data_IF_161563323742
#
_entry.id   IF_161563323742
#
_cell.length_a   1.000
_cell.length_b   1.000
_cell.length_c   1.000
_cell.angle_alpha   90.00
_cell.angle_beta   90.00
_cell.angle_gamma   90.00
#
_symmetry.space_group_name_H-M   'P 1'
#
loop_
_entity.id
_entity.type
_entity.pdbx_description
1 polymer ?
#
# COMPACT_ATOMS: atom_id res chain seq x y z
N UNK A 1 6.47 31.89 13.52
CA UNK A 1 6.76 31.52 12.39
C UNK A 1 7.43 30.25 12.14
N UNK A 2 7.06 29.45 11.25
CA UNK A 2 7.97 28.30 11.20
C UNK A 2 7.42 27.55 9.70
N UNK A 3 7.85 27.46 8.63
CA UNK A 3 8.19 27.77 7.14
C UNK A 3 6.79 26.43 6.45
N UNK A 4 6.06 27.10 5.88
CA UNK A 4 5.28 26.30 5.39
C UNK A 4 6.24 25.26 4.22
N UNK A 5 6.38 24.18 4.78
CA UNK A 5 6.69 23.16 3.54
C UNK A 5 5.41 23.11 2.51
N UNK A 6 5.30 23.54 0.93
CA UNK A 6 4.46 23.03 -0.14
C UNK A 6 4.07 21.90 0.00
N UNK A 7 4.47 21.19 0.64
CA UNK A 7 4.29 19.99 0.70
C UNK A 7 3.73 18.84 2.15
N UNK A 8 3.72 19.34 2.96
CA UNK A 8 3.12 19.31 4.48
C UNK A 8 1.99 19.10 3.82
N UNK A 9 1.22 17.42 4.41
CA UNK A 9 0.04 16.63 4.25
C UNK A 9 -0.56 16.10 2.98
N UNK A 10 0.69 16.28 1.83
CA UNK A 10 -0.04 15.79 0.43
C UNK A 10 -0.60 14.11 0.74
N UNK A 11 0.26 13.61 1.43
CA UNK A 11 0.34 12.01 1.94
C UNK A 11 -1.03 11.73 2.50
N UNK A 12 -1.50 12.79 3.81
CA UNK A 12 -2.50 12.89 4.97
C UNK A 12 -3.45 12.70 4.67
N UNK A 13 -4.11 13.48 3.18
CA UNK A 13 -5.47 13.58 2.76
C UNK A 13 -5.68 12.72 2.46
N UNK A 14 -4.75 10.87 1.88
CA UNK A 14 -5.20 9.74 1.39
C UNK A 14 -5.00 8.64 2.53
N UNK A 15 -4.35 9.10 3.79
CA UNK A 15 -4.59 8.66 5.22
C UNK A 15 -5.77 8.51 5.63
N UNK A 16 -6.04 10.29 5.44
CA UNK A 16 -7.55 10.70 6.16
C UNK A 16 -8.93 10.34 5.35
N UNK A 17 -8.63 9.81 3.88
CA UNK A 17 -9.76 9.16 3.13
C UNK A 17 -10.38 10.72 2.24
N UNK A 18 -9.52 11.46 2.24
CA UNK A 18 -10.02 13.26 1.17
C UNK A 18 -9.58 13.13 0.12
N UNK A 19 -9.04 12.51 -0.55
CA UNK A 19 -8.42 12.59 -1.77
C UNK A 19 -9.02 11.73 -2.95
N UNK A 20 -8.85 11.92 -3.96
CA UNK A 20 -9.41 10.74 -5.33
C UNK A 20 -8.48 11.16 -6.38
N UNK A 21 -7.95 9.95 -7.33
CA UNK A 21 -7.25 10.48 -8.63
C UNK A 21 -8.28 11.12 -9.76
N UNK A 22 -7.54 11.94 -10.39
CA UNK A 22 -7.73 12.71 -11.51
C UNK A 22 -8.35 11.07 -12.72
N UNK A 23 -9.34 11.33 -13.47
CA UNK A 23 -10.26 10.32 -14.31
C UNK A 23 -9.26 9.61 -15.11
N UNK A 24 -8.59 10.39 -15.66
CA UNK A 24 -7.91 9.48 -17.08
C UNK A 24 -6.72 8.59 -16.35
N UNK A 25 -6.01 8.56 -14.97
CA UNK A 25 -5.41 7.65 -14.59
C UNK A 25 -6.14 5.96 -13.99
N UNK A 26 -7.44 6.85 -13.95
CA UNK A 26 -8.63 4.91 -13.11
C UNK A 26 -8.63 4.06 -14.02
N UNK A 27 -7.93 3.29 -14.00
CA UNK A 27 -8.25 1.58 -14.19
C UNK A 27 -9.71 1.50 -14.01
N UNK A 28 -10.42 0.87 -14.51
CA UNK A 28 -11.49 0.30 -14.84
C UNK A 28 -11.66 -0.42 -14.00
N UNK A 29 -12.34 -0.50 -12.39
CA UNK A 29 -12.66 -0.94 -11.52
C UNK A 29 -12.84 -2.31 -10.70
N UNK A 30 -12.17 -3.07 -10.29
CA UNK A 30 -12.13 -3.38 -8.99
C UNK A 30 -13.25 -3.61 -8.49
N UNK A 31 -14.41 -3.83 -9.46
CA UNK A 31 -15.65 -4.69 -9.05
C UNK A 31 -15.66 -6.25 -8.18
N UNK A 32 -15.03 -6.71 -9.27
CA UNK A 32 -14.59 -8.07 -8.88
C UNK A 32 -14.17 -8.26 -7.34
N UNK A 33 -13.57 -7.45 -6.68
CA UNK A 33 -13.23 -7.43 -5.09
C UNK A 33 -14.36 -7.35 -4.12
N UNK A 34 -15.59 -6.87 -5.03
CA UNK A 34 -16.77 -6.29 -4.21
C UNK A 34 -18.01 -7.34 -4.46
N UNK A 35 -17.52 -7.92 -5.82
CA UNK A 35 -18.29 -9.22 -6.31
C UNK A 35 -18.76 -10.18 -5.57
N UNK A 36 -20.18 -10.70 -4.66
CA UNK A 36 -20.16 -11.34 -3.38
C UNK A 36 -20.03 -12.70 -4.29
N UNK A 37 -20.64 -12.71 -5.39
CA UNK A 37 -20.63 -14.06 -6.00
C UNK A 37 -19.58 -14.75 -6.55
N UNK A 38 -18.37 -14.09 -6.25
CA UNK A 38 -16.84 -15.28 -6.73
C UNK A 38 -16.29 -15.75 -5.43
N UNK A 39 -17.06 -15.87 -4.19
CA UNK A 39 -16.07 -16.14 -3.49
C UNK A 39 -17.09 -16.99 -2.25
N UNK A 40 -16.32 -17.64 -1.01
CA UNK A 40 -16.86 -18.51 -0.47
C UNK A 40 -18.28 -17.97 0.72
N UNK A 41 -19.15 -18.38 0.15
CA UNK A 41 -20.41 -18.15 0.81
C UNK A 41 -20.51 -18.67 2.40
N UNK A 42 -21.27 -18.37 3.55
CA UNK A 42 -21.92 -18.94 4.48
C UNK A 42 -20.62 -18.41 5.41
N UNK A 43 -20.90 -17.28 6.19
CA UNK A 43 -20.05 -16.80 7.33
C UNK A 43 -19.11 -16.66 7.67
N UNK A 44 -18.05 -15.34 8.15
CA UNK A 44 -18.82 -14.12 8.65
C UNK A 44 -18.72 -13.60 7.07
N UNK A 45 -19.58 -12.27 7.19
CA UNK A 45 -19.48 -11.05 6.01
C UNK A 45 -18.14 -10.87 5.21
N UNK A 46 -18.12 -11.63 4.58
CA UNK A 46 -16.50 -11.55 4.08
C UNK A 46 -16.25 -10.22 3.30
N UNK A 47 -17.22 -9.57 2.28
CA UNK A 47 -17.40 -8.02 2.03
C UNK A 47 -16.93 -7.17 2.78
N UNK A 48 -17.60 -6.94 3.64
CA UNK A 48 -17.28 -6.56 5.18
C UNK A 48 -15.71 -6.27 5.65
N UNK A 49 -15.51 -7.83 5.99
CA UNK A 49 -13.73 -7.95 6.14
C UNK A 49 -12.80 -7.64 5.09
N UNK A 50 -13.19 -7.48 4.33
CA UNK A 50 -11.75 -7.09 3.15
C UNK A 50 -11.87 -5.72 2.99
N UNK A 51 -13.32 -5.03 3.10
CA UNK A 51 -13.00 -3.48 2.87
C UNK A 51 -12.63 -3.00 4.52
N UNK A 52 -12.58 -3.95 5.71
CA UNK A 52 -12.02 -3.55 6.60
C UNK A 52 -10.08 -3.92 6.86
N UNK A 53 -9.82 -4.99 6.17
CA UNK A 53 -9.04 -5.22 6.26
C UNK A 53 -8.05 -4.17 5.23
N UNK A 54 -8.24 -3.73 4.07
CA UNK A 54 -7.71 -2.62 3.03
C UNK A 54 -7.68 -1.48 4.12
N UNK A 55 -8.62 -1.28 4.81
CA UNK A 55 -8.35 0.20 6.07
C UNK A 55 -7.19 -0.07 6.75
N UNK A 56 -7.34 -1.29 7.49
CA UNK A 56 -6.10 -1.64 8.47
C UNK A 56 -4.98 -2.18 8.05
N UNK A 57 -4.79 -2.80 6.93
CA UNK A 57 -3.24 -2.71 6.41
C UNK A 57 -2.63 -1.78 5.55
N UNK A 58 -3.63 -0.37 5.17
CA UNK A 58 -2.86 0.80 5.15
C UNK A 58 -2.48 1.80 6.55
N UNK A 59 -3.99 1.46 7.20
CA UNK A 59 -3.18 2.49 8.78
C UNK A 59 -2.02 2.11 9.67
N UNK A 60 -2.30 0.63 9.76
CA UNK A 60 -1.66 -0.18 11.12
C UNK A 60 -0.70 -1.05 10.00
N UNK A 61 -0.49 -1.39 8.88
CA UNK A 61 0.12 -2.01 8.27
C UNK A 61 -0.27 -3.53 8.68
N UNK A 62 -1.33 -4.06 9.10
CA UNK A 62 -1.75 -5.14 9.52
C UNK A 62 -1.54 -6.81 8.57
N UNK A 63 -0.64 -8.04 9.21
CA UNK A 63 -0.78 -8.83 7.81
C UNK A 63 -1.97 -9.39 8.37
N UNK A 64 -2.47 -10.07 7.26
CA UNK A 64 -3.47 -11.18 6.83
C UNK A 64 -3.78 -12.34 7.69
N UNK A 65 -2.05 -12.91 8.81
CA UNK A 65 -2.41 -13.39 10.23
C UNK A 65 -2.57 -12.74 11.26
N UNK A 66 -2.02 -11.51 11.51
CA UNK A 66 -2.94 -11.03 12.19
C UNK A 66 -4.11 -10.51 12.39
N UNK A 67 -4.54 -10.07 11.17
CA UNK A 67 -6.16 -9.26 11.01
C UNK A 67 -6.64 -10.62 11.49
N UNK A 68 -6.71 -11.62 11.23
CA UNK A 68 -7.08 -12.85 11.45
C UNK A 68 -7.44 -13.30 12.66
N UNK A 69 -6.02 -13.54 13.50
CA UNK A 69 -5.88 -13.53 14.87
C UNK A 69 -7.10 -12.10 15.69
N UNK A 70 -6.63 -10.78 15.01
CA UNK A 70 -7.61 -9.63 15.97
C UNK A 70 -9.22 -10.01 15.51
N UNK A 71 -9.47 -10.34 14.77
CA UNK A 71 -11.13 -10.75 14.85
C UNK A 71 -11.73 -11.96 14.89
N UNK A 72 -10.13 -13.07 15.54
CA UNK A 72 -10.54 -14.01 15.97
C UNK A 72 -11.51 -15.19 14.48
N UNK A 73 -10.95 -14.82 13.24
CA UNK A 73 -11.02 -16.05 12.12
C UNK A 73 -10.47 -16.71 11.67
N UNK A 74 -11.26 -18.02 11.55
CA UNK A 74 -10.40 -18.66 10.37
C UNK A 74 -8.94 -18.33 9.68
N UNK A 75 -7.62 -18.66 9.56
CA UNK A 75 -6.41 -17.89 8.65
C UNK A 75 -6.60 -18.60 7.46
N UNK A 76 -7.04 -19.55 7.02
CA UNK A 76 -6.58 -19.91 5.47
C UNK A 76 -8.06 -19.36 5.33
N UNK A 77 -9.23 -19.36 5.67
CA UNK A 77 -10.42 -18.60 4.94
C UNK A 77 -10.28 -16.67 4.63
N UNK A 78 -9.74 -16.65 5.79
CA UNK A 78 -9.23 -15.05 5.60
C UNK A 78 -8.28 -14.93 4.44
N UNK A 79 -7.10 -15.64 4.31
CA UNK A 79 -5.85 -16.01 3.14
C UNK A 79 -7.02 -16.09 2.16
N UNK A 80 -8.03 -17.11 1.84
CA UNK A 80 -8.73 -17.61 0.49
C UNK A 80 -9.43 -16.40 0.13
N UNK A 81 -10.24 -15.18 0.95
CA UNK A 81 -10.90 -14.14 0.82
C UNK A 81 -10.30 -12.47 0.60
N UNK A 82 -9.37 -12.49 1.30
CA UNK A 82 -8.54 -11.19 1.37
C UNK A 82 -7.46 -11.11 0.23
N UNK A 83 -6.44 -12.19 0.43
CA UNK A 83 -5.59 -12.25 -0.55
C UNK A 83 -5.48 -10.81 -2.06
N UNK A 84 -6.54 -11.72 -2.02
CA UNK A 84 -6.58 -9.97 -4.05
C UNK A 84 -6.60 -8.88 -2.79
N UNK A 85 -6.83 -8.89 -2.29
CA UNK A 85 -7.14 -6.91 -1.65
C UNK A 85 -5.60 -6.35 -1.65
N UNK A 86 -4.51 -7.06 -2.03
CA UNK A 86 -3.76 -6.41 -1.98
C UNK A 86 -2.91 -5.42 -0.72
N UNK A 87 -3.13 -6.61 0.38
CA UNK A 87 -1.98 -6.38 2.01
C UNK A 87 -0.70 -5.93 1.46
N UNK A 88 -0.20 -6.39 0.91
CA UNK A 88 1.36 -6.21 0.30
C UNK A 88 1.66 -4.61 -0.13
N UNK A 89 0.59 -4.51 -1.03
CA UNK A 89 0.67 -2.76 -1.49
C UNK A 89 0.16 -1.92 -0.38
N UNK A 90 -0.38 -2.57 0.36
CA UNK A 90 -1.03 -1.32 1.06
C UNK A 90 -0.15 -1.07 2.65
N UNK A 91 0.33 -2.75 3.06
CA UNK A 91 1.77 -2.40 3.85
C UNK A 91 3.50 -1.61 2.90
N UNK A 92 3.28 -1.33 1.70
CA UNK A 92 4.59 -0.56 1.03
C UNK A 92 4.04 0.81 1.50
N UNK A 93 2.67 1.05 1.27
CA UNK A 93 1.83 2.09 1.08
C UNK A 93 2.12 2.98 3.06
N UNK A 94 1.94 2.10 3.67
CA UNK A 94 1.95 2.50 5.21
C UNK A 94 3.07 2.91 5.48
N UNK A 95 4.20 1.87 5.12
CA UNK A 95 5.61 2.65 5.31
C UNK A 95 6.39 3.67 5.18
N UNK A 96 5.68 3.46 3.78
CA UNK A 96 6.07 5.34 2.49
C UNK A 96 5.52 6.16 3.32
N UNK A 97 4.59 6.13 3.79
CA UNK A 97 3.97 7.72 4.69
C UNK A 97 4.69 7.54 5.67
N UNK A 98 4.65 6.35 6.82
CA UNK A 98 5.53 6.69 7.88
C UNK A 98 6.87 7.10 7.95
N UNK A 99 7.80 7.11 7.16
CA UNK A 99 9.02 7.18 6.57
C UNK A 99 9.09 8.78 6.24
N UNK A 100 8.25 9.18 5.23
CA UNK A 100 7.91 10.83 5.15
C UNK A 100 7.58 11.65 6.59
N UNK A 101 6.87 11.08 7.77
CA UNK A 101 6.18 11.44 9.08
C UNK A 101 7.39 11.08 9.37
N UNK A 102 8.52 10.19 9.36
CA UNK A 102 10.04 10.14 10.18
C UNK A 102 10.67 11.55 10.34
N UNK A 103 10.97 11.28 8.65
CA UNK A 103 12.00 12.01 8.70
C UNK A 103 11.65 13.92 8.31
N UNK A 104 10.04 14.24 8.80
CA UNK A 104 9.73 15.75 8.81
C UNK A 104 9.65 15.63 10.61
N UNK A 105 9.71 14.27 11.48
CA UNK A 105 9.49 14.75 13.17
C UNK A 105 10.90 15.25 13.38
N UNK A 106 11.83 14.97 12.89
CA UNK A 106 13.50 15.06 13.36
C UNK A 106 13.73 14.46 14.88
N UNK A 107 12.56 13.74 15.00
CA UNK A 107 12.75 12.50 16.17
C UNK A 107 13.64 11.35 16.25
N UNK A 108 14.03 10.65 17.44
CA UNK A 108 14.61 9.73 17.48
C UNK A 108 14.01 8.39 16.94
N UNK A 109 14.93 7.31 16.27
CA UNK A 109 14.09 6.52 15.68
C UNK A 109 13.27 5.81 16.56
N UNK A 110 14.12 5.31 18.10
CA UNK A 110 13.38 4.49 19.12
C UNK A 110 12.07 5.59 19.54
N UNK A 111 11.93 7.06 19.70
CA UNK A 111 10.99 7.89 20.01
C UNK A 111 10.07 7.99 19.11
N UNK A 112 10.31 7.86 17.57
CA UNK A 112 9.04 7.61 16.98
C UNK A 112 8.04 6.87 16.32
N UNK A 113 8.94 5.73 16.85
CA UNK A 113 8.50 3.89 16.73
C UNK A 113 7.44 3.80 17.80
N UNK A 114 7.82 4.54 19.30
CA UNK A 114 6.98 4.53 20.62
C UNK A 114 6.20 5.25 20.66
N UNK A 115 6.72 6.69 20.07
CA UNK A 115 5.03 7.76 19.84
C UNK A 115 4.10 7.02 18.85
N UNK A 116 4.30 6.35 17.66
CA UNK A 116 3.27 5.98 16.50
C UNK A 116 3.06 4.17 17.07
N UNK A 117 3.50 3.53 18.11
CA UNK A 117 3.15 2.09 18.64
C UNK A 117 3.74 1.28 17.05
N UNK A 118 4.63 1.28 16.79
CA UNK A 118 5.10 0.66 15.70
C UNK A 118 5.55 -0.48 16.20
N UNK A 119 4.64 -1.69 16.77
CA UNK A 119 4.92 -2.83 17.43
C UNK A 119 5.58 -3.75 16.26
N UNK A 120 5.59 -3.53 15.03
CA UNK A 120 5.98 -4.76 14.34
C UNK A 120 7.66 -4.73 14.26
N UNK A 121 8.08 -5.89 14.25
CA UNK A 121 9.31 -6.06 14.37
C UNK A 121 10.57 -5.61 13.59
N UNK A 122 9.93 -5.52 11.88
CA UNK A 122 10.53 -4.86 11.09
C UNK A 122 10.69 -3.29 10.86
N UNK A 123 9.45 -2.94 11.84
CA UNK A 123 9.64 -0.98 11.91
C UNK A 123 10.78 0.19 11.49
N UNK A 124 11.88 -0.78 12.83
CA UNK A 124 13.68 -0.09 12.29
C UNK A 124 13.77 -0.42 11.38
N UNK A 125 13.61 -1.42 10.29
CA UNK A 125 14.01 -2.14 8.85
C UNK A 125 13.34 -1.12 8.06
N UNK A 126 12.23 -0.98 8.21
CA UNK A 126 11.45 -0.16 7.13
C UNK A 126 11.13 1.35 7.22
N UNK A 127 11.31 2.10 8.61
CA UNK A 127 12.29 3.22 8.58
C UNK A 127 13.57 3.31 8.06
N UNK A 128 14.13 2.78 8.01
CA UNK A 128 15.91 2.93 7.72
C UNK A 128 15.72 2.89 6.19
N UNK A 129 14.63 2.17 5.45
CA UNK A 129 14.87 1.71 4.50
C UNK A 129 15.53 2.79 3.51
N UNK A 130 16.32 2.52 2.43
CA UNK A 130 17.00 3.62 2.10
C UNK A 130 16.07 3.56 0.30
N UNK A 131 15.52 5.30 -0.24
CA UNK A 131 15.52 5.16 -1.58
C UNK A 131 15.35 4.32 -2.69
N UNK A 132 14.62 4.02 -3.40
CA UNK A 132 14.96 3.51 -4.92
C UNK A 132 16.07 3.66 -5.38
N UNK A 133 16.76 2.61 -5.96
CA UNK A 133 18.29 2.99 -6.81
C UNK A 133 17.57 3.91 -8.35
N UNK A 134 18.54 4.13 -9.04
CA UNK A 134 17.68 5.12 -10.47
C UNK A 134 17.40 3.81 -11.30
N UNK A 135 18.09 2.56 -10.93
CA UNK A 135 17.50 1.82 -11.78
C UNK A 135 15.93 1.16 -11.76
N UNK A 136 15.45 1.00 -10.22
CA UNK A 136 14.53 0.69 -9.73
C UNK A 136 13.55 2.19 -9.98
N UNK A 137 13.78 3.53 -9.89
CA UNK A 137 13.12 4.66 -10.25
C UNK A 137 12.72 5.22 -11.65
N UNK A 138 13.86 4.15 -12.63
CA UNK A 138 13.74 4.21 -14.40
C UNK A 138 12.20 3.18 -14.62
N UNK A 139 12.23 2.07 -13.92
CA UNK A 139 11.04 1.27 -13.92
C UNK A 139 9.84 1.27 -13.44
N UNK A 140 10.01 2.22 -12.24
CA UNK A 140 8.93 3.22 -11.50
C UNK A 140 8.35 4.17 -12.52
N UNK A 141 9.36 5.23 -12.89
CA UNK A 141 8.69 6.34 -14.18
C UNK A 141 7.61 5.60 -15.23
N UNK A 142 8.94 4.22 -15.69
CA UNK A 142 8.42 3.38 -17.07
C UNK A 142 6.70 3.23 -16.72
N UNK A 143 6.88 1.78 -15.52
CA UNK A 143 5.41 1.38 -15.28
C UNK A 143 4.25 2.18 -15.11
N UNK A 144 4.50 3.03 -14.65
CA UNK A 144 3.31 4.19 -13.86
C UNK A 144 2.88 5.37 -15.26
N UNK A 145 4.16 6.00 -16.14
CA UNK A 145 3.49 6.77 -17.20
C UNK A 145 2.92 5.66 -18.35
N UNK A 146 3.71 4.71 -18.63
CA UNK A 146 3.40 3.55 -19.78
C UNK A 146 2.42 2.43 -19.84
N UNK A 147 2.57 1.79 -18.65
CA UNK A 147 2.06 0.33 -19.01
C UNK A 147 0.92 0.31 -17.54
N UNK A 148 0.92 1.06 -16.58
CA UNK A 148 -0.47 0.96 -15.66
C UNK A 148 -1.71 1.70 -16.42
N UNK A 149 -1.14 2.97 -17.06
CA UNK A 149 -2.93 3.21 -17.87
C UNK A 149 -3.00 2.21 -18.44
N UNK A 150 -2.27 1.72 -19.27
CA UNK A 150 -2.86 0.33 -20.48
C UNK A 150 -3.26 -0.85 -19.48
N UNK A 151 -3.44 -0.72 -18.26
CA UNK A 151 -4.13 -1.78 -17.33
C UNK A 151 -3.19 -2.93 -16.90
N UNK A 152 -1.95 -2.78 -17.48
CA UNK A 152 -0.84 -3.93 -17.36
C UNK A 152 -0.40 -4.50 -15.95
N UNK A 153 -0.62 -5.28 -15.33
CA UNK A 153 -0.42 -6.06 -13.82
C UNK A 153 1.42 -5.86 -13.96
N UNK A 154 1.47 -5.50 -12.42
CA UNK A 154 3.15 -5.72 -11.47
C UNK A 154 3.52 -7.20 -12.43
N UNK A 155 2.74 -8.30 -12.62
CA UNK A 155 3.77 -9.11 -12.80
C UNK A 155 3.90 -9.38 -14.92
N UNK A 156 2.84 -8.42 -15.37
CA UNK A 156 3.35 -9.02 -16.78
C UNK A 156 4.20 -7.94 -17.50
N UNK A 157 4.32 -6.96 -16.75
CA UNK A 157 5.33 -5.85 -16.76
C UNK A 157 7.00 -6.12 -16.43
N UNK A 158 6.92 -7.24 -15.40
CA UNK A 158 7.86 -7.91 -14.73
C UNK A 158 8.56 -8.93 -15.78
N UNK A 159 7.60 -10.04 -16.57
CA UNK A 159 7.59 -10.69 -17.41
C UNK A 159 8.16 -10.32 -18.96
N UNK A 160 8.06 -9.08 -18.96
CA UNK A 160 8.40 -8.07 -20.28
C UNK A 160 9.59 -7.56 -20.20
N UNK A 161 9.79 -7.79 -19.63
CA UNK A 161 10.88 -6.50 -18.61
C UNK A 161 12.15 -7.36 -18.33
N UNK A 162 12.06 -9.13 -18.02
CA UNK A 162 12.65 -9.89 -17.42
C UNK A 162 13.22 -9.18 -15.81
N UNK A 163 12.26 -9.16 -14.82
CA UNK A 163 12.38 -8.31 -13.57
C UNK A 163 11.88 -9.89 -12.65
N UNK A 164 12.65 -9.48 -11.43
CA UNK A 164 12.10 -10.48 -9.85
C UNK A 164 10.69 -9.92 -9.44
N UNK A 165 9.98 -10.55 -9.89
CA UNK A 165 8.47 -9.70 -9.45
C UNK A 165 8.63 -9.82 -7.44
N UNK A 166 9.51 -10.38 -6.99
CA UNK A 166 9.15 -10.28 -5.54
C UNK A 166 10.19 -8.76 -5.03
N UNK A 167 11.16 -8.66 -6.07
CA UNK A 167 11.91 -6.89 -5.72
C UNK A 167 11.15 -6.05 -6.31
N UNK A 168 10.51 -5.97 -7.60
CA UNK A 168 9.53 -5.49 -8.42
C UNK A 168 8.42 -4.77 -7.45
N UNK A 169 8.09 -5.97 -6.90
CA UNK A 169 6.86 -5.83 -5.61
C UNK A 169 7.31 -4.48 -4.63
N UNK A 170 8.40 -4.35 -4.30
CA UNK A 170 8.85 -3.08 -3.53
C UNK A 170 9.20 -1.78 -3.73
N UNK A 171 8.87 -1.81 -4.82
CA UNK A 171 8.52 -0.16 -5.24
C UNK A 171 7.76 0.01 -6.55
N UNK A 172 7.23 -1.20 -7.20
CA UNK A 172 6.30 -0.72 -8.15
C UNK A 172 4.87 -1.91 -7.31
N UNK A 173 3.79 -0.71 -6.86
CA UNK A 173 2.80 -1.01 -5.73
C UNK A 173 1.51 -1.29 -7.18
N UNK A 174 0.84 -2.40 -7.14
CA UNK A 174 -0.21 -2.56 -7.53
C UNK A 174 -1.23 -1.74 -6.14
N UNK A 175 -1.85 -0.77 -6.23
CA UNK A 175 -3.26 -0.16 -6.23
C UNK A 175 -4.44 -1.08 -6.28
N UNK A 176 -4.81 -1.78 -5.68
CA UNK A 176 -6.10 -2.24 -5.68
C UNK A 176 -7.45 -1.70 -5.59
N UNK A 177 -6.91 -0.79 -4.95
CA UNK A 177 -8.18 0.56 -5.08
C UNK A 177 -7.22 1.96 -5.91
N UNK A 178 -7.97 1.98 -6.87
CA UNK A 178 -7.41 3.12 -8.07
C UNK A 178 -7.92 4.62 -7.41
N UNK A 179 -8.23 4.82 -6.63
CA UNK A 179 -8.15 6.20 -5.95
C UNK A 179 -7.45 6.63 -4.53
N UNK A 180 -6.74 5.59 -4.25
CA UNK A 180 -5.99 5.97 -3.12
C UNK A 180 -4.90 7.04 -2.72
N UNK A 181 -3.90 6.90 -3.79
CA UNK A 181 -2.86 7.61 -3.67
C UNK A 181 -2.12 7.46 -5.09
N UNK A 182 -1.58 8.81 -5.44
CA UNK A 182 -0.66 9.00 -6.53
C UNK A 182 0.48 8.42 -6.16
N UNK A 183 0.77 7.24 -7.43
CA UNK A 183 2.26 6.55 -7.41
C UNK A 183 3.50 7.98 -6.92
N UNK A 184 3.54 8.76 -7.95
CA UNK A 184 4.65 9.74 -8.08
C UNK A 184 4.58 10.52 -6.62
N UNK A 185 3.84 10.73 -5.86
CA UNK A 185 4.33 10.98 -4.34
C UNK A 185 4.12 10.11 -3.52
N UNK A 186 4.39 8.83 -3.24
CA UNK A 186 5.08 7.79 -2.97
C UNK A 186 6.20 7.67 -3.23
N UNK A 187 6.95 7.81 -4.42
CA UNK A 187 8.36 7.42 -5.22
C UNK A 187 9.44 7.91 -4.40
N UNK A 188 9.54 9.23 -3.66
CA UNK A 188 10.84 9.44 -3.02
C UNK A 188 10.82 8.28 -1.24
N UNK A 189 10.04 8.04 -1.27
CA UNK A 189 9.58 7.18 0.25
C UNK A 189 9.56 5.47 0.02
N UNK A 190 9.73 4.63 -1.78
CA UNK A 190 9.60 3.42 -1.91
C UNK A 190 11.07 3.15 -2.24
#
# INVERSE_FOLDING_TARGET
MALKSTYSGMLDKYFLGKARLPAVLRKRSSDELYDENKWWCNSPRWSGHRHNYALEALITGISLSEYAHKYRLNQARVYANCRRVGGQSLKIIHWAWHRYCFQKSKSTLDDYINNHRLNQKTAKKQLRRKPMSPHWSQHFDRYYQKYWPKGWTVADYCREHNLVASTARRYIVDFPFIDLIDPFLLKPWL
#
